data_IF_283199701221
#
_entry.id   IF_283199701221
#
_cell.length_a   1.000
_cell.length_b   1.000
_cell.length_c   1.000
_cell.angle_alpha   90.00
_cell.angle_beta   90.00
_cell.angle_gamma   90.00
#
_symmetry.space_group_name_H-M   'P 1'
#
loop_
_entity.id
_entity.type
_entity.pdbx_description
1 polymer ?
#
# COMPACT_ATOMS: atom_id res chain seq x y z
N UNK A 1 16.62 19.26 -36.58
CA UNK A 1 15.59 18.78 -35.71
C UNK A 1 15.87 17.85 -34.71
N UNK A 2 15.88 18.29 -33.19
CA UNK A 2 16.03 16.99 -32.44
C UNK A 2 15.46 15.97 -32.15
N UNK A 3 14.87 14.88 -32.28
CA UNK A 3 14.13 14.36 -31.61
C UNK A 3 13.28 14.60 -30.12
N UNK A 4 14.09 15.19 -29.46
CA UNK A 4 13.72 16.02 -28.26
C UNK A 4 12.59 16.75 -28.57
N UNK A 5 12.60 17.69 -29.55
CA UNK A 5 12.01 18.64 -30.24
C UNK A 5 10.38 17.99 -31.07
N UNK A 6 10.18 16.93 -30.74
CA UNK A 6 9.06 16.16 -31.04
C UNK A 6 8.14 15.43 -29.83
N UNK A 7 8.92 16.45 -28.48
CA UNK A 7 8.13 15.79 -27.06
C UNK A 7 7.06 16.83 -27.34
N UNK A 8 5.74 16.77 -26.47
CA UNK A 8 4.70 17.79 -26.79
C UNK A 8 4.65 19.21 -26.06
N UNK A 9 4.54 19.88 -26.50
CA UNK A 9 4.73 20.78 -25.29
C UNK A 9 2.76 21.77 -25.75
N UNK A 10 1.91 21.13 -25.18
CA UNK A 10 1.06 21.27 -24.85
C UNK A 10 0.31 22.08 -23.57
N UNK A 11 0.93 23.20 -23.33
CA UNK A 11 0.19 24.35 -21.93
C UNK A 11 -0.90 25.19 -22.44
N UNK A 12 -2.05 25.11 -22.73
CA UNK A 12 -2.70 25.77 -22.93
C UNK A 12 -3.99 26.00 -21.90
N UNK A 13 -4.50 27.20 -21.55
CA UNK A 13 -5.25 27.20 -20.45
C UNK A 13 -6.95 26.62 -20.79
N UNK A 14 -7.28 25.90 -22.06
CA UNK A 14 -8.57 25.59 -22.26
C UNK A 14 -8.23 24.01 -22.45
N UNK A 15 -7.39 23.51 -22.14
CA UNK A 15 -6.65 21.82 -21.87
C UNK A 15 -7.09 22.06 -20.69
N UNK A 16 -6.34 22.53 -19.77
CA UNK A 16 -6.42 22.73 -18.33
C UNK A 16 -7.92 23.08 -17.88
N UNK A 17 -8.55 23.67 -18.37
CA UNK A 17 -10.13 24.01 -17.59
C UNK A 17 -10.72 22.60 -18.01
N UNK A 18 -10.60 21.96 -19.21
CA UNK A 18 -11.61 20.68 -19.75
C UNK A 18 -11.05 19.37 -19.09
N UNK A 19 -9.78 19.87 -18.43
CA UNK A 19 -9.20 18.51 -17.62
C UNK A 19 -10.10 18.58 -16.17
N UNK A 20 -9.42 19.79 -16.12
CA UNK A 20 -10.47 20.00 -14.39
C UNK A 20 -12.07 19.84 -14.49
N UNK A 21 -12.48 19.76 -15.75
CA UNK A 21 -14.08 19.93 -15.39
C UNK A 21 -14.46 18.13 -15.53
N UNK A 22 -13.20 17.60 -16.63
CA UNK A 22 -13.57 15.93 -16.52
C UNK A 22 -13.13 15.33 -15.62
N UNK A 23 -12.39 15.36 -14.61
CA UNK A 23 -11.98 14.99 -13.58
C UNK A 23 -12.91 15.30 -12.34
N UNK A 24 -13.45 16.44 -12.30
CA UNK A 24 -14.88 16.21 -11.82
C UNK A 24 -16.38 15.65 -11.70
N UNK A 25 -16.03 15.87 -13.65
CA UNK A 25 -17.18 14.85 -13.79
C UNK A 25 -17.05 13.38 -13.57
N UNK A 26 -16.23 13.31 -13.71
CA UNK A 26 -15.65 11.37 -12.93
C UNK A 26 -15.92 11.42 -11.56
N UNK A 27 -15.58 12.18 -10.78
CA UNK A 27 -15.69 11.93 -9.56
C UNK A 27 -17.20 12.19 -9.11
N UNK A 28 -17.53 12.91 -9.99
CA UNK A 28 -19.20 12.75 -9.28
C UNK A 28 -20.08 11.50 -10.11
N UNK A 29 -19.62 10.74 -10.56
CA UNK A 29 -20.36 9.86 -11.99
C UNK A 29 -20.02 8.45 -10.77
N UNK A 30 -18.70 8.75 -10.14
CA UNK A 30 -18.12 7.16 -9.31
C UNK A 30 -17.74 7.97 -8.24
N UNK A 31 -18.54 7.94 -7.08
CA UNK A 31 -18.08 8.37 -5.88
C UNK A 31 -16.89 7.15 -4.75
N UNK A 32 -17.44 6.22 -5.30
CA UNK A 32 -17.11 4.78 -4.55
C UNK A 32 -15.80 4.32 -4.97
N UNK A 33 -15.46 4.74 -6.52
CA UNK A 33 -14.50 4.44 -6.92
C UNK A 33 -13.12 4.73 -6.08
N UNK A 34 -12.40 3.77 -5.79
CA UNK A 34 -10.52 3.82 -4.84
C UNK A 34 -10.12 4.49 -5.85
N UNK A 35 -9.75 5.64 -5.47
CA UNK A 35 -8.33 6.65 -6.63
C UNK A 35 -7.24 5.78 -6.23
N UNK A 36 -6.99 5.34 -5.25
CA UNK A 36 -5.83 5.33 -4.80
C UNK A 36 -4.85 4.08 -5.13
N UNK A 37 -3.84 4.45 -5.72
CA UNK A 37 -2.90 2.97 -6.29
C UNK A 37 -1.90 3.34 -6.18
N UNK A 38 -1.14 2.04 -6.25
CA UNK A 38 0.75 2.14 -5.93
C UNK A 38 0.83 1.82 -4.16
N UNK A 39 2.29 1.86 -4.15
CA UNK A 39 2.38 0.49 -3.03
C UNK A 39 2.93 2.06 -2.02
N UNK A 40 2.93 1.66 -0.51
CA UNK A 40 2.84 2.12 0.90
C UNK A 40 3.27 1.69 1.78
N UNK A 41 4.66 1.93 1.95
CA UNK A 41 5.54 0.77 3.15
C UNK A 41 5.54 1.38 4.64
N UNK A 42 4.87 1.07 5.64
CA UNK A 42 5.29 1.59 7.16
C UNK A 42 6.38 0.65 7.31
N UNK A 43 7.48 1.62 7.59
CA UNK A 43 8.57 1.09 8.01
C UNK A 43 8.82 1.62 9.27
N UNK A 44 10.40 1.05 10.38
CA UNK A 44 10.64 1.48 11.64
C UNK A 44 10.68 0.36 12.68
N UNK A 45 11.66 0.50 13.12
CA UNK A 45 12.17 -0.92 14.27
C UNK A 45 11.27 -1.27 15.02
N UNK A 46 11.52 -2.98 15.74
CA UNK A 46 10.48 -3.27 16.18
C UNK A 46 9.97 -2.61 17.22
N UNK A 47 8.39 -2.97 17.72
CA UNK A 47 7.78 -1.52 18.83
C UNK A 47 7.46 -0.17 18.57
N UNK A 48 8.17 0.31 16.79
CA UNK A 48 7.58 1.43 16.69
C UNK A 48 6.50 2.06 16.33
N UNK A 49 5.81 0.99 16.07
CA UNK A 49 4.64 1.17 15.51
C UNK A 49 3.67 0.92 14.15
N UNK A 50 4.94 0.29 13.64
CA UNK A 50 4.42 0.42 12.29
C UNK A 50 3.00 -0.16 11.51
N UNK A 51 2.90 -1.36 12.20
CA UNK A 51 1.86 -2.23 11.88
C UNK A 51 0.20 -1.42 12.74
N UNK A 52 0.63 -1.10 13.48
CA UNK A 52 -0.62 -0.05 14.57
C UNK A 52 -1.04 1.18 13.22
N UNK A 53 0.16 2.02 12.67
CA UNK A 53 -0.16 2.96 11.84
C UNK A 53 -1.11 2.57 9.90
N UNK A 54 -0.22 1.07 10.30
CA UNK A 54 -1.02 0.55 8.66
C UNK A 54 -1.86 0.48 8.56
N UNK A 55 -2.67 -0.16 10.03
CA UNK A 55 -4.25 -1.17 10.18
C UNK A 55 -4.52 0.42 10.42
N UNK A 56 -4.11 1.30 11.08
CA UNK A 56 -5.26 2.60 10.96
C UNK A 56 -5.54 3.51 9.87
N UNK A 57 -4.19 2.95 8.86
CA UNK A 57 -4.38 3.85 7.57
C UNK A 57 -5.56 2.59 6.67
N UNK A 58 -5.35 1.91 6.79
CA UNK A 58 -6.78 1.26 6.13
C UNK A 58 -7.85 0.77 6.37
N UNK A 59 -7.87 0.63 8.47
CA UNK A 59 -9.58 1.18 9.11
C UNK A 59 -9.96 2.42 8.46
N UNK A 60 -9.59 3.55 8.26
CA UNK A 60 -9.87 4.74 7.50
C UNK A 60 -10.22 4.32 6.04
N UNK A 61 -9.17 3.98 5.30
CA UNK A 61 -9.68 3.34 3.75
C UNK A 61 -10.90 2.78 3.83
N UNK A 62 -10.97 2.05 4.87
CA UNK A 62 -12.59 1.05 4.56
C UNK A 62 -13.46 1.97 5.06
N UNK A 63 -13.75 2.91 5.81
CA UNK A 63 -14.48 3.59 6.12
C UNK A 63 -14.53 5.18 5.08
N UNK A 64 -13.46 5.09 4.16
CA UNK A 64 -13.95 6.33 3.02
C UNK A 64 -14.52 5.23 1.86
N UNK A 65 -14.06 3.70 2.03
CA UNK A 65 -14.24 2.88 0.36
C UNK A 65 -15.05 2.00 0.70
N UNK A 66 -16.07 2.01 1.53
CA UNK A 66 -16.76 0.67 1.98
C UNK A 66 -16.94 -0.68 0.96
N UNK A 67 -16.94 -0.33 -0.26
CA UNK A 67 -16.98 -1.59 -1.56
C UNK A 67 -15.78 -2.13 -1.77
N UNK A 68 -14.38 -1.73 -1.16
CA UNK A 68 -12.99 -2.09 -1.25
C UNK A 68 -13.37 -3.73 -1.05
N UNK A 69 -12.64 -4.51 -1.30
CA UNK A 69 -11.77 -5.95 -0.59
C UNK A 69 -10.80 -5.49 -0.39
N UNK A 70 -10.61 -6.13 1.25
CA UNK A 70 -9.55 -6.15 1.68
C UNK A 70 -9.05 -7.36 2.08
N UNK A 71 -7.19 -7.47 1.77
CA UNK A 71 -6.63 -8.84 1.65
C UNK A 71 -5.80 -8.14 2.71
N UNK A 72 -5.69 -9.49 3.45
CA UNK A 72 -4.20 -9.46 4.82
C UNK A 72 -3.99 -10.81 5.59
N UNK A 73 -2.94 -10.85 5.70
CA UNK A 73 -1.88 -12.15 6.35
C UNK A 73 -2.45 -11.62 7.94
N UNK A 74 -3.25 -10.71 8.49
CA UNK A 74 -3.10 -10.42 9.94
C UNK A 74 -4.69 -10.28 10.04
N UNK A 75 -5.31 -10.84 11.52
CA UNK A 75 -6.00 -10.91 11.55
C UNK A 75 -6.97 -9.44 11.94
N UNK A 76 -8.06 -9.33 11.22
CA UNK A 76 -8.16 -7.34 12.16
C UNK A 76 -9.41 -7.44 12.28
N UNK A 77 -10.28 -6.97 13.58
CA UNK A 77 -11.49 -6.45 14.18
C UNK A 77 -12.10 -5.62 14.13
N UNK A 78 -12.46 -5.25 12.96
CA UNK A 78 -13.11 -3.86 12.91
C UNK A 78 -14.51 -4.05 12.95
N UNK A 79 -15.12 -5.00 13.34
CA UNK A 79 -16.19 -5.13 13.74
C UNK A 79 -17.37 -4.57 12.51
N UNK A 80 -18.59 -3.86 13.17
CA UNK A 80 -19.80 -3.80 12.37
C UNK A 80 -19.35 -1.95 12.07
N UNK A 81 -17.87 -1.43 11.91
CA UNK A 81 -17.77 -0.12 11.87
C UNK A 81 -17.24 0.10 10.56
N UNK A 82 -17.67 -1.37 9.33
CA UNK A 82 -16.98 -1.22 8.10
C UNK A 82 -17.58 -2.26 7.51
N UNK A 83 -18.47 -1.94 6.25
CA UNK A 83 -19.09 -2.50 5.49
C UNK A 83 -18.01 -3.45 4.49
N UNK A 84 -17.04 -3.48 4.45
CA UNK A 84 -15.58 -3.95 4.24
C UNK A 84 -15.41 -5.49 3.70
N UNK A 85 -15.45 -6.04 2.45
CA UNK A 85 -14.95 -7.54 2.74
C UNK A 85 -13.97 -8.08 2.61
N UNK A 86 -13.29 -8.70 3.43
CA UNK A 86 -12.16 -9.39 4.08
C UNK A 86 -11.78 -10.49 3.77
N UNK A 87 -10.70 -10.73 3.16
CA UNK A 87 -10.23 -11.95 2.51
C UNK A 87 -8.96 -12.07 3.51
N UNK A 88 -8.18 -13.33 3.79
CA UNK A 88 -6.58 -14.41 4.01
C UNK A 88 -5.62 -13.82 2.61
N UNK A 89 -4.89 -13.28 2.88
CA UNK A 89 -3.43 -13.33 1.79
C UNK A 89 -3.26 -14.62 1.91
N UNK A 90 -2.79 -15.27 0.40
CA UNK A 90 -2.62 -16.67 0.01
C UNK A 90 -1.19 -16.66 -0.75
N UNK A 91 -0.82 -15.19 -0.90
CA UNK A 91 0.73 -15.32 -2.07
C UNK A 91 0.52 -14.24 -2.64
N UNK A 92 1.55 -14.07 -3.76
CA UNK A 92 2.00 -13.22 -4.89
C UNK A 92 0.69 -13.10 -5.57
N UNK A 93 0.51 -14.68 -6.12
CA UNK A 93 -0.57 -15.03 -7.23
C UNK A 93 -2.20 -14.31 -6.91
N UNK A 94 -2.25 -14.32 -5.91
CA UNK A 94 -3.43 -13.53 -5.49
C UNK A 94 -3.61 -12.09 -5.77
N UNK A 95 -2.40 -11.53 -5.29
CA UNK A 95 -2.34 -9.71 -5.82
C UNK A 95 -2.41 -9.67 -6.89
N UNK A 96 -1.90 -11.01 -8.49
CA UNK A 96 -2.14 -10.71 -9.79
C UNK A 96 -3.73 -10.76 -9.86
N UNK A 97 -4.53 -11.49 -9.73
CA UNK A 97 -5.50 -12.59 -9.83
C UNK A 97 -6.67 -11.93 -9.10
N UNK A 98 -6.71 -11.47 -8.12
CA UNK A 98 -7.74 -10.81 -7.28
C UNK A 98 -8.57 -9.36 -7.44
N UNK A 99 -9.30 -9.33 -7.95
CA UNK A 99 -9.86 -8.35 -8.76
C UNK A 99 -11.45 -8.19 -8.03
N UNK A 100 -11.64 -6.35 -8.21
CA UNK A 100 -12.86 -6.02 -7.47
C UNK A 100 -13.18 -5.13 -8.71
N UNK A 101 -12.86 -4.82 -9.91
CA UNK A 101 -13.34 -3.87 -10.98
C UNK A 101 -13.21 -1.92 -10.38
N UNK A 102 -14.37 -1.33 -10.55
CA UNK A 102 -13.91 -0.18 -10.04
C UNK A 102 -13.50 -0.17 -8.42
N UNK A 103 -14.37 -0.66 -7.46
CA UNK A 103 -14.30 -0.23 -6.47
C UNK A 103 -12.89 -0.74 -5.61
N UNK A 104 -12.43 -1.57 -6.50
CA UNK A 104 -10.45 -1.52 -6.23
C UNK A 104 -10.31 -2.97 -4.97
N UNK A 105 -9.11 -3.09 -4.65
CA UNK A 105 -8.93 -3.89 -3.70
C UNK A 105 -7.79 -3.09 -2.66
N UNK A 106 -7.88 -3.79 -1.62
CA UNK A 106 -6.73 -2.47 -0.58
C UNK A 106 -5.75 -4.15 -0.12
N UNK A 107 -4.57 -4.03 -0.21
CA UNK A 107 -3.73 -5.51 0.50
C UNK A 107 -2.85 -4.70 2.03
N UNK A 108 -3.29 -5.37 2.50
CA UNK A 108 -2.61 -5.26 3.46
C UNK A 108 -1.92 -6.43 3.99
N UNK A 109 -0.64 -5.96 3.91
CA UNK A 109 0.32 -7.39 3.91
C UNK A 109 1.63 -6.65 5.78
N UNK A 110 1.43 -7.51 6.67
CA UNK A 110 2.51 -6.89 7.89
C UNK A 110 4.00 -7.84 7.40
N UNK A 111 4.73 -7.60 7.86
CA UNK A 111 6.41 -7.83 7.94
C UNK A 111 6.15 -8.01 5.80
N UNK A 112 6.00 -7.53 5.61
CA UNK A 112 5.82 -7.58 3.83
C UNK A 112 7.33 -7.81 3.38
N UNK A 113 8.21 -8.18 3.96
CA UNK A 113 9.74 -8.34 3.85
C UNK A 113 10.16 -9.84 3.80
N UNK A 114 9.00 -10.06 4.56
CA UNK A 114 9.32 -11.45 4.50
C UNK A 114 8.68 -12.32 3.25
N UNK A 115 7.87 -12.06 2.75
CA UNK A 115 7.36 -12.33 0.96
C UNK A 115 8.25 -11.41 0.03
N UNK A 116 8.79 -10.35 0.18
CA UNK A 116 9.55 -9.50 -0.51
C UNK A 116 11.14 -9.44 -0.27
N UNK A 117 11.87 -10.45 -0.16
CA UNK A 117 12.76 -10.11 0.17
C UNK A 117 14.05 -10.17 -0.81
N UNK A 118 15.06 -9.30 -0.30
CA UNK A 118 16.30 -9.11 -1.49
C UNK A 118 16.91 -10.37 -2.29
N UNK A 119 16.81 -11.39 -0.77
CA UNK A 119 17.75 -11.97 -1.15
C UNK A 119 17.17 -13.72 -1.91
N UNK A 120 16.05 -13.71 -1.43
CA UNK A 120 15.27 -14.61 -2.41
C UNK A 120 14.86 -14.10 -3.83
N UNK A 121 14.82 -12.72 -4.15
CA UNK A 121 15.04 -12.38 -5.31
C UNK A 121 15.41 -13.07 -6.70
N UNK A 122 16.25 -13.78 -5.98
CA UNK A 122 16.98 -15.19 -7.15
C UNK A 122 15.74 -16.36 -7.38
N UNK A 123 15.18 -16.31 -6.93
CA UNK A 123 14.03 -17.54 -6.88
C UNK A 123 12.88 -16.81 -7.22
N UNK A 124 12.24 -15.90 -6.43
CA UNK A 124 10.87 -15.59 -6.83
C UNK A 124 11.29 -14.69 -8.51
N UNK A 125 10.02 -15.47 -9.36
CA UNK A 125 10.00 -15.46 -10.53
C UNK A 125 10.24 -13.64 -11.22
N UNK A 126 11.31 -13.10 -12.02
CA UNK A 126 10.94 -12.03 -12.40
C UNK A 126 10.05 -11.19 -13.08
N UNK A 127 9.53 -11.79 -13.18
CA UNK A 127 7.88 -12.45 -14.25
C UNK A 127 6.90 -11.36 -12.35
N UNK A 128 6.75 -12.03 -11.67
CA UNK A 128 6.15 -11.90 -10.37
C UNK A 128 6.37 -10.57 -9.93
N UNK A 129 7.16 -10.25 -9.49
CA UNK A 129 7.49 -8.42 -9.19
C UNK A 129 6.88 -7.42 -10.42
N UNK A 130 7.13 -7.94 -11.72
CA UNK A 130 6.59 -6.54 -12.94
C UNK A 130 5.24 -6.71 -13.19
N UNK A 131 4.47 -8.37 -13.03
CA UNK A 131 3.12 -8.14 -12.75
C UNK A 131 2.70 -7.19 -11.70
N UNK A 132 2.95 -7.35 -10.48
CA UNK A 132 2.95 -6.92 -9.50
C UNK A 132 3.22 -5.52 -9.70
N UNK A 133 3.84 -4.94 -10.55
CA UNK A 133 4.07 -3.41 -10.83
C UNK A 133 3.18 -3.32 -11.96
N UNK A 134 2.73 -3.75 -12.42
CA UNK A 134 1.55 -3.36 -13.67
C UNK A 134 0.35 -2.79 -13.08
N UNK A 135 0.26 -3.45 -11.21
CA UNK A 135 -0.80 -3.45 -11.05
C UNK A 135 -1.26 -1.59 -10.61
N UNK A 136 -0.48 -1.04 -11.19
CA UNK A 136 -1.67 0.55 -11.30
C UNK A 136 -2.86 0.81 -11.92
N UNK A 137 -2.85 -0.38 -13.26
CA UNK A 137 -4.06 -0.01 -14.17
C UNK A 137 -5.15 -0.58 -13.87
N UNK A 138 -4.84 -1.80 -12.51
CA UNK A 138 -6.31 -2.57 -12.02
C UNK A 138 -6.50 -2.11 -10.69
N UNK A 139 -6.51 -0.75 -9.96
CA UNK A 139 -6.83 0.02 -8.63
C UNK A 139 -6.91 -1.10 -7.27
N UNK A 140 -5.55 -1.16 -7.76
CA UNK A 140 -5.36 -2.34 -6.29
C UNK A 140 -4.24 -1.10 -5.55
N UNK A 141 -4.25 -0.81 -4.21
CA UNK A 141 -3.46 -0.41 -3.24
C UNK A 141 -3.13 -1.45 -2.42
N UNK A 142 -1.74 -1.15 -2.26
CA UNK A 142 -0.62 -2.39 -1.37
C UNK A 142 -0.27 -1.52 -0.28
N UNK A 143 -0.38 -1.78 0.58
CA UNK A 143 0.02 -1.11 2.14
C UNK A 143 1.03 -2.54 2.88
N UNK A 144 1.99 -1.94 2.99
CA UNK A 144 2.78 -2.63 3.67
C UNK A 144 3.51 -2.30 5.07
N UNK A 145 4.25 -3.19 6.00
CA UNK A 145 5.42 -3.28 6.88
C UNK A 145 6.33 -4.09 6.69
N UNK A 146 7.45 -3.42 7.30
CA UNK A 146 8.43 -3.38 7.02
C UNK A 146 9.85 -2.91 8.41
N UNK A 147 10.34 -3.55 8.99
CA UNK A 147 11.62 -3.46 9.60
C UNK A 147 12.65 -1.89 9.31
N UNK A 148 12.90 -2.42 8.11
CA UNK A 148 13.55 -1.21 7.48
C UNK A 148 13.16 -1.25 5.69
N UNK A 149 13.05 -0.21 5.29
CA UNK A 149 12.53 -0.11 3.91
C UNK A 149 13.17 -1.00 2.77
N UNK A 150 14.89 -0.84 3.01
CA UNK A 150 15.83 -1.61 2.47
C UNK A 150 16.02 -3.37 1.97
N UNK A 151 15.09 -4.01 3.32
CA UNK A 151 15.05 -5.07 3.46
C UNK A 151 14.01 -5.77 2.28
N UNK A 152 13.12 -4.55 1.55
CA UNK A 152 12.57 -4.84 0.37
C UNK A 152 13.54 -5.14 -0.81
N UNK A 153 13.13 -5.57 -2.08
CA UNK A 153 14.29 -6.20 -3.48
C UNK A 153 13.91 -4.63 -3.73
N UNK A 154 14.79 -4.41 -4.56
CA UNK A 154 15.28 -3.12 -5.07
C UNK A 154 14.19 -2.85 -6.24
N UNK A 155 13.79 -3.85 -7.03
CA UNK A 155 12.91 -3.62 -7.83
C UNK A 155 11.37 -3.26 -7.40
N UNK A 156 11.08 -3.90 -6.49
CA UNK A 156 9.75 -3.75 -5.66
C UNK A 156 10.06 -2.09 -4.76
N UNK A 157 11.30 -1.59 -4.48
CA UNK A 157 11.34 -0.87 -4.08
C UNK A 157 11.05 0.52 -4.67
N UNK A 158 11.53 0.47 -5.83
CA UNK A 158 11.46 1.73 -7.78
C UNK A 158 9.84 1.87 -7.79
N UNK A 159 8.86 0.70 -7.13
CA UNK A 159 7.43 0.57 -7.59
C UNK A 159 6.63 1.52 -6.54
N UNK A 160 7.20 1.87 -5.04
CA UNK A 160 6.66 2.32 -3.88
C UNK A 160 6.32 3.58 -4.47
N UNK A 161 5.01 4.16 -3.72
CA UNK A 161 4.79 5.56 -4.23
C UNK A 161 4.99 6.17 -2.89
N UNK A 162 4.47 5.81 -1.57
CA UNK A 162 5.48 6.32 -0.12
C UNK A 162 5.80 5.39 0.47
N UNK A 163 6.83 5.81 1.34
CA UNK A 163 7.58 5.09 2.57
C UNK A 163 7.40 6.24 3.54
N UNK A 164 6.50 5.71 4.77
CA UNK A 164 6.10 6.23 6.22
C UNK A 164 7.17 5.56 7.09
N UNK A 165 7.94 6.54 7.53
CA UNK A 165 8.94 6.20 8.78
C UNK A 165 8.05 6.07 9.74
N UNK A 166 7.63 5.14 10.67
CA UNK A 166 7.11 5.33 12.04
C UNK A 166 8.27 5.11 13.21
N UNK A 167 7.71 6.11 14.19
CA UNK A 167 8.26 6.48 15.19
C UNK A 167 7.73 6.46 16.63
N UNK A 168 7.97 5.75 17.73
CA UNK A 168 7.15 6.67 18.95
C UNK A 168 7.78 6.65 20.23
N UNK A 169 7.62 7.48 21.30
CA UNK A 169 8.14 8.03 22.36
C UNK A 169 6.98 7.26 23.30
N UNK A 170 7.59 5.96 24.20
CA UNK A 170 7.32 5.51 25.83
C UNK A 170 5.98 4.69 25.21
N UNK A 171 5.53 4.88 23.95
CA UNK A 171 4.10 3.79 23.17
C UNK A 171 3.08 4.52 23.37
N UNK A 172 3.13 5.97 23.67
CA UNK A 172 1.93 6.62 23.66
C UNK A 172 1.90 8.06 22.62
N UNK A 173 3.31 8.37 22.14
CA UNK A 173 3.23 9.50 21.12
C UNK A 173 3.71 8.98 19.93
N UNK A 174 3.24 8.91 18.56
CA UNK A 174 3.36 8.11 17.30
C UNK A 174 4.26 9.40 16.60
N UNK A 175 5.41 9.45 16.03
CA UNK A 175 5.59 10.21 14.81
C UNK A 175 6.06 9.32 13.81
N UNK A 176 4.83 9.68 12.41
CA UNK A 176 5.29 9.04 10.71
C UNK A 176 5.70 10.22 10.10
N UNK A 177 6.62 10.32 9.44
CA UNK A 177 7.54 10.65 8.53
C UNK A 177 7.14 10.31 7.27
N UNK A 178 6.77 10.92 6.18
CA UNK A 178 5.91 10.73 4.78
C UNK A 178 7.38 11.04 4.11
N UNK A 179 7.67 9.54 3.23
CA UNK A 179 8.88 10.28 2.21
C UNK A 179 7.83 9.59 0.74
N UNK A 180 8.09 10.46 -0.43
CA UNK A 180 7.42 10.13 -1.35
C UNK A 180 8.82 9.38 -2.74
N UNK A 181 8.54 8.29 -2.89
CA UNK A 181 9.78 8.04 -3.82
C UNK A 181 9.60 8.98 -5.55
N UNK A 182 10.61 9.22 -5.85
CA UNK A 182 10.96 10.26 -6.98
C UNK A 182 11.72 9.82 -7.80
N UNK A 183 11.93 9.53 -9.46
CA UNK A 183 13.00 9.66 -9.55
C UNK A 183 13.30 10.61 -10.05
N UNK A 184 14.64 10.87 -9.63
CA UNK A 184 15.90 12.00 -9.77
C UNK A 184 17.02 11.50 -11.26
N UNK A 185 16.86 12.41 -12.10
CA UNK A 185 18.22 12.38 -12.88
C UNK A 185 19.76 12.24 -12.47
N UNK A 186 20.33 12.05 -12.56
CA UNK A 186 22.14 11.80 -12.11
C UNK A 186 22.82 12.07 -13.92
N UNK A 187 24.07 12.50 -13.95
CA UNK A 187 24.44 12.57 -15.26
C UNK A 187 24.60 10.87 -15.52
N UNK A 188 24.59 10.13 -15.45
CA UNK A 188 24.81 8.29 -15.71
C UNK A 188 23.37 7.86 -15.73
N UNK A 189 22.12 7.93 -15.09
CA UNK A 189 21.32 7.32 -14.84
C UNK A 189 20.38 7.81 -13.98
N UNK A 190 19.13 7.23 -14.17
CA UNK A 190 17.83 8.14 -13.04
C UNK A 190 17.45 6.89 -12.05
N UNK A 191 17.72 7.43 -10.82
CA UNK A 191 17.56 6.68 -9.47
C UNK A 191 16.38 6.98 -9.05
N UNK A 192 15.51 6.12 -8.37
CA UNK A 192 14.38 6.39 -6.82
C UNK A 192 14.71 6.76 -5.93
N UNK A 193 14.73 8.21 -5.65
CA UNK A 193 15.12 8.58 -4.24
C UNK A 193 13.95 8.49 -3.46
N UNK A 194 14.17 8.41 -1.58
CA UNK A 194 12.92 8.98 -1.25
C UNK A 194 13.03 10.32 -0.95
N UNK A 195 12.00 11.31 -0.50
CA UNK A 195 11.89 12.97 -0.43
C UNK A 195 10.99 12.92 0.75
N UNK A 196 11.36 13.78 1.74
CA UNK A 196 10.26 13.51 2.53
C UNK A 196 9.57 14.98 2.02
N UNK A 197 8.07 14.64 2.49
CA UNK A 197 6.58 15.47 2.11
C UNK A 197 5.55 15.76 3.07
N UNK A 198 6.32 15.27 4.54
CA UNK A 198 5.71 15.78 5.73
C UNK A 198 5.26 14.63 6.65
N UNK A 199 5.18 15.51 7.90
CA UNK A 199 4.97 14.94 9.73
C UNK A 199 3.72 14.85 9.59
N UNK A 200 3.22 13.88 9.87
CA UNK A 200 2.09 13.40 11.24
C UNK A 200 2.36 12.57 12.36
N UNK A 201 1.50 12.99 13.29
CA UNK A 201 1.66 12.80 14.43
C UNK A 201 0.43 12.40 15.03
N UNK A 202 0.25 11.13 16.54
CA UNK A 202 -1.07 11.48 17.11
C UNK A 202 -0.69 9.83 18.37
N UNK A 203 -1.75 10.19 19.14
CA UNK A 203 -1.64 9.29 20.21
C UNK A 203 -2.58 8.70 19.88
N UNK A 204 -2.46 7.57 19.85
CA UNK A 204 -3.92 6.28 19.62
C UNK A 204 -4.19 6.21 21.24
N UNK A 205 -5.67 5.72 21.15
CA UNK A 205 -6.46 5.55 21.99
C UNK A 205 -6.28 3.97 21.61
N UNK A 206 -6.67 3.20 23.59
CA UNK A 206 -6.36 1.72 23.68
C UNK A 206 -7.22 1.24 22.50
N UNK A 207 -8.46 1.33 22.74
CA UNK A 207 -9.06 0.46 20.75
C UNK A 207 -8.32 0.55 20.31
N UNK A 208 -7.64 1.58 19.57
CA UNK A 208 -6.87 1.18 17.81
C UNK A 208 -5.98 0.16 18.27
N UNK A 209 -5.43 0.01 19.19
CA UNK A 209 -4.81 -1.75 18.96
C UNK A 209 -5.67 -2.68 19.54
N UNK A 210 -7.09 -2.55 19.55
CA UNK A 210 -8.15 -3.80 19.32
C UNK A 210 -8.36 -4.02 18.14
N UNK A 211 -7.92 -3.12 17.09
CA UNK A 211 -8.63 -3.18 15.89
C UNK A 211 -8.04 -4.44 14.72
N UNK A 212 -6.70 -5.39 15.49
CA UNK A 212 -6.04 -6.28 14.71
C UNK A 212 -5.91 -6.48 16.27
N UNK A 213 -5.19 -8.56 15.66
CA UNK A 213 -4.47 -9.35 17.01
C UNK A 213 -2.78 -9.02 17.00
N UNK A 214 -2.46 -7.84 17.88
CA UNK A 214 -1.31 -7.33 18.22
C UNK A 214 -0.17 -8.32 18.65
N UNK A 215 -0.78 -9.95 18.88
CA UNK A 215 0.32 -10.96 19.21
C UNK A 215 0.60 -11.57 17.94
N UNK A 216 -0.41 -11.87 17.48
CA UNK A 216 -0.26 -12.71 15.83
C UNK A 216 1.36 -12.64 15.36
N UNK A 217 1.64 -13.90 15.07
CA UNK A 217 3.44 -14.06 14.77
C UNK A 217 3.03 -13.77 12.92
N UNK A 218 3.67 -12.97 11.97
CA UNK A 218 3.31 -13.43 10.87
C UNK A 218 4.22 -14.48 10.53
N UNK A 219 4.05 -14.76 9.28
CA UNK A 219 4.87 -16.06 8.77
C UNK A 219 4.55 -16.10 7.26
N UNK A 220 5.51 -16.01 6.29
CA UNK A 220 5.55 -16.45 5.36
C UNK A 220 4.61 -17.03 4.59
N UNK A 221 3.97 -16.88 3.61
CA UNK A 221 2.53 -18.18 3.13
C UNK A 221 3.14 -19.20 2.50
N UNK A 222 3.57 -19.70 2.42
CA UNK A 222 4.33 -21.00 2.05
C UNK A 222 2.84 -21.82 1.21
N UNK A 223 2.85 -22.07 -0.10
CA UNK A 223 1.66 -22.74 -1.24
C UNK A 223 1.96 -23.91 -0.62
N UNK A 224 0.95 -24.44 0.13
CA UNK A 224 0.67 -25.83 0.63
C UNK A 224 0.06 -26.15 1.69
N UNK A 225 -0.04 -25.67 2.72
CA UNK A 225 -1.26 -26.00 3.68
C UNK A 225 -2.32 -24.87 3.43
N UNK A 226 -3.91 -25.35 3.61
CA UNK A 226 -4.92 -25.56 3.99
C UNK A 226 -5.03 -25.59 5.12
N UNK A 227 -4.72 -24.69 5.64
CA UNK A 227 -5.07 -24.19 7.07
C UNK A 227 -6.63 -23.45 7.12
N UNK A 228 -7.63 -24.15 7.19
CA UNK A 228 -9.10 -23.71 7.11
C UNK A 228 -9.06 -23.17 9.02
N UNK A 229 -8.69 -22.23 9.04
CA UNK A 229 -8.94 -21.27 10.10
C UNK A 229 -10.04 -20.78 9.67
N UNK A 230 -11.21 -20.71 10.66
CA UNK A 230 -12.74 -20.65 10.05
C UNK A 230 -12.44 -18.89 10.65
N UNK A 231 -12.57 -17.90 9.42
CA UNK A 231 -11.98 -16.77 10.01
C UNK A 231 -12.98 -16.15 10.71
N UNK A 232 -13.07 -15.78 11.66
CA UNK A 232 -14.02 -14.60 12.45
C UNK A 232 -14.20 -13.20 11.96
N UNK A 233 -14.62 -13.56 10.67
CA UNK A 233 -15.09 -11.75 9.89
C UNK A 233 -16.48 -11.73 10.67
N UNK A 234 -16.98 -10.52 11.44
CA UNK A 234 -17.74 -10.04 12.08
C UNK A 234 -19.01 -10.79 11.30
N UNK A 235 -20.03 -10.98 12.20
CA UNK A 235 -21.81 -11.20 12.00
C UNK A 235 -21.99 -9.81 12.29
#
# INVERSE_FOLDING_TARGET
MKESDLLMQNFTLPNIIENLIFRRKEKKQDPDKLPLNGLMCFCGEQGSGKTLSAVLYVYNLCRFFPKAKIVTNIDLFFGDDVDNKFYRYKGVEQMINFDNGTDGVVFLIDEMHLEFNSLESKGMDVNTFELVSQQRKARKHIVGTSQVFGRLAKPFREQFKYAVLCQNKMGLYFRQEIFRARNVAYEDDIRTELRSEGVRRYIPSPDMFSLYDTSQIVRRVNHGSDGTRNFRGGR
#
